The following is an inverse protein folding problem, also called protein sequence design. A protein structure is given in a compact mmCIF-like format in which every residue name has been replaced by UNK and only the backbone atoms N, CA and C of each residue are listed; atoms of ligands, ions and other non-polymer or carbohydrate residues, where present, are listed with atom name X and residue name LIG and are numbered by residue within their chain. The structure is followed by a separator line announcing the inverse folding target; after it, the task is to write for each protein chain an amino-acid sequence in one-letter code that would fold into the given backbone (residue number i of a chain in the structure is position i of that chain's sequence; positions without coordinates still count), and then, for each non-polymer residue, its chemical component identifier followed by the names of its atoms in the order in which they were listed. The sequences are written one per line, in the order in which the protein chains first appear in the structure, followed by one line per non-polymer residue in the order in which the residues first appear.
data_IF_199031292424
#
_entry.id   IF_199031292424
#
_cell.length_a   1.000
_cell.length_b   1.000
_cell.length_c   1.000
_cell.angle_alpha   90.00
_cell.angle_beta   90.00
_cell.angle_gamma   90.00
#
_symmetry.space_group_name_H-M   'P 1'
#
loop_
_entity.id
_entity.type
_entity.pdbx_description
1 polymer ?
#
# COMPACT_ATOMS: atom_id res chain seq x y z
N UNK A 1 17.32 12.89 6.79
CA UNK A 1 16.13 12.16 5.48
C UNK A 1 14.92 12.68 6.20
N UNK A 2 14.22 13.18 5.13
CA UNK A 2 12.54 14.09 5.77
C UNK A 2 11.93 12.87 5.52
N UNK A 3 11.09 12.49 5.88
CA UNK A 3 9.91 11.65 5.68
C UNK A 3 8.93 12.66 5.25
N UNK A 4 8.61 11.83 4.15
CA UNK A 4 7.74 12.23 3.02
C UNK A 4 6.07 11.63 3.29
N UNK A 5 5.39 12.17 3.28
CA UNK A 5 4.01 12.18 3.93
C UNK A 5 2.75 12.50 2.80
N UNK A 6 2.08 12.02 2.20
CA UNK A 6 1.20 12.16 1.04
C UNK A 6 -0.02 12.75 2.01
N UNK A 7 -0.87 13.15 1.00
CA UNK A 7 -2.04 13.53 1.16
C UNK A 7 -3.04 12.33 2.39
N UNK A 8 -3.91 12.64 3.53
CA UNK A 8 -4.61 11.66 3.68
C UNK A 8 -5.85 11.09 2.53
N UNK A 9 -5.97 9.92 2.28
CA UNK A 9 -6.81 9.63 1.10
C UNK A 9 -7.91 8.83 2.20
N UNK A 10 -9.30 10.09 1.61
CA UNK A 10 -10.56 10.31 2.47
C UNK A 10 -10.62 10.30 4.03
N UNK A 11 -9.14 10.95 4.37
CA UNK A 11 -9.62 11.48 5.96
C UNK A 11 -8.94 10.13 6.72
N UNK A 12 -8.71 8.59 6.01
CA UNK A 12 -8.47 7.47 6.45
C UNK A 12 -7.08 6.73 6.75
N UNK A 13 -6.79 6.61 5.46
CA UNK A 13 -5.08 6.55 5.70
C UNK A 13 -3.99 7.49 4.86
N UNK A 14 -3.00 7.34 5.09
CA UNK A 14 -2.05 7.94 4.02
C UNK A 14 -0.88 7.24 4.01
N UNK A 15 -0.41 7.41 2.98
CA UNK A 15 1.34 6.80 2.19
C UNK A 15 2.32 8.07 3.46
N UNK A 16 3.22 7.24 4.00
CA UNK A 16 4.34 7.17 4.13
C UNK A 16 5.31 6.88 3.47
N UNK A 17 6.39 8.02 3.18
CA UNK A 17 7.45 7.48 2.82
C UNK A 17 8.83 7.35 3.56
N UNK A 18 9.30 6.19 4.10
CA UNK A 18 10.15 6.03 5.02
C UNK A 18 11.47 5.67 4.16
N UNK A 19 12.57 6.30 4.12
CA UNK A 19 13.30 6.21 3.47
C UNK A 19 13.42 5.86 1.91
N UNK A 20 13.65 4.53 1.58
CA UNK A 20 13.15 4.42 0.21
C UNK A 20 12.00 3.14 -0.11
N UNK A 21 11.11 2.94 0.95
CA UNK A 21 9.56 2.47 1.21
C UNK A 21 8.66 2.91 1.61
N UNK A 22 7.53 2.74 0.81
CA UNK A 22 6.72 3.17 1.12
C UNK A 22 5.82 2.29 2.08
N UNK A 23 5.03 2.88 2.93
CA UNK A 23 4.08 2.50 4.03
C UNK A 23 2.62 2.99 4.25
N UNK A 24 1.89 2.49 4.43
CA UNK A 24 0.17 2.82 4.71
C UNK A 24 0.30 2.95 6.12
N UNK A 25 -0.28 4.11 6.56
CA UNK A 25 -0.55 4.47 8.16
C UNK A 25 -1.87 5.04 8.08
N UNK A 26 -2.97 4.54 9.37
CA UNK A 26 -4.82 4.82 9.25
C UNK A 26 -4.02 6.27 10.41
N UNK A 27 -5.36 6.55 10.42
CA UNK A 27 -5.52 7.89 10.81
C UNK A 27 -5.54 7.65 12.59
N UNK A 28 -5.02 6.53 12.67
CA UNK A 28 -5.18 6.53 14.51
C UNK A 28 -3.33 6.52 14.75
N UNK A 29 -2.49 6.97 13.69
CA UNK A 29 -1.12 6.51 13.79
C UNK A 29 -0.73 5.39 13.24
N UNK A 30 -1.34 3.79 13.49
CA UNK A 30 -1.08 2.80 13.42
C UNK A 30 -0.82 2.25 12.02
N UNK A 31 -0.09 1.47 12.33
CA UNK A 31 0.36 0.90 11.21
C UNK A 31 -0.45 -0.24 10.57
N UNK A 32 -0.94 0.29 9.42
CA UNK A 32 -1.95 -0.47 8.78
C UNK A 32 -1.20 -1.56 7.17
N UNK A 33 -0.29 -0.98 7.37
CA UNK A 33 0.06 -1.94 6.01
C UNK A 33 1.47 -1.83 6.29
N UNK A 34 2.91 -2.79 6.09
CA UNK A 34 4.14 -3.29 6.17
C UNK A 34 4.88 -2.20 5.20
N UNK A 35 5.93 -1.72 5.49
CA UNK A 35 6.90 -0.77 4.53
C UNK A 35 7.33 -1.71 3.76
N UNK A 36 7.28 -2.37 2.57
CA UNK A 36 7.42 -3.14 1.75
C UNK A 36 7.37 -2.91 0.44
N UNK A 37 7.21 -1.73 -0.13
CA UNK A 37 6.77 -1.08 -1.15
C UNK A 37 7.51 0.05 -1.59
N UNK A 38 8.14 -0.56 -3.12
CA UNK A 38 8.87 0.59 -3.85
C UNK A 38 8.33 1.70 -4.15
N UNK A 39 6.81 1.80 -4.39
CA UNK A 39 5.87 2.70 -4.89
C UNK A 39 5.16 2.48 -4.41
N UNK A 40 4.06 3.54 -4.01
CA UNK A 40 2.40 3.54 -3.16
C UNK A 40 1.70 4.71 -3.72
N UNK A 41 0.72 4.21 -5.06
CA UNK A 41 -0.01 5.59 -5.77
C UNK A 41 -1.32 5.38 -5.25
N UNK A 42 -2.15 6.28 -4.88
CA UNK A 42 -3.66 6.63 -4.92
C UNK A 42 -4.29 6.09 -6.11
N UNK A 43 -5.30 5.33 -6.21
CA UNK A 43 -6.15 5.29 -7.34
C UNK A 43 -7.41 5.30 -7.24
N UNK A 44 -7.79 5.98 -7.83
CA UNK A 44 -9.61 6.80 -7.62
C UNK A 44 -10.28 6.31 -8.32
N UNK A 45 -9.80 5.80 -9.67
CA UNK A 45 -10.26 5.04 -10.13
C UNK A 45 -11.02 3.14 -9.88
N UNK A 46 -10.04 2.52 -8.91
CA UNK A 46 -10.13 1.50 -8.35
C UNK A 46 -10.56 1.75 -6.94
N UNK A 47 -10.69 2.79 -6.25
CA UNK A 47 -10.76 3.43 -5.05
C UNK A 47 -9.83 2.34 -4.02
N UNK A 48 -8.91 2.28 -4.60
CA UNK A 48 -7.65 1.50 -3.85
C UNK A 48 -6.10 2.09 -3.80
N UNK A 49 -5.45 2.19 -3.12
CA UNK A 49 -3.44 1.94 -3.65
C UNK A 49 -3.17 0.98 -4.06
N UNK A 50 -1.86 1.34 -5.47
CA UNK A 50 -1.27 0.77 -6.09
C UNK A 50 -0.12 0.46 -5.34
N UNK A 51 0.08 -0.91 -4.98
CA UNK A 51 1.20 -0.53 -4.05
C UNK A 51 2.50 -1.64 -5.07
N UNK A 52 3.27 -0.98 -5.30
CA UNK A 52 4.30 -2.06 -6.26
C UNK A 52 5.60 -2.26 -5.39
N UNK A 53 6.16 -3.81 -5.80
CA UNK A 53 6.97 -4.45 -4.71
C UNK A 53 7.82 -4.90 -5.98
N UNK A 54 8.92 -4.99 -5.95
CA UNK A 54 9.77 -5.91 -6.94
C UNK A 54 9.48 -6.28 -8.04
N UNK A 55 9.01 -5.00 -9.22
CA UNK A 55 8.19 -5.00 -10.18
C UNK A 55 6.61 -5.48 -10.20
N UNK A 56 6.36 -5.93 -9.12
CA UNK A 56 4.66 -6.54 -9.00
C UNK A 56 3.75 -5.67 -8.11
N UNK A 57 2.66 -4.97 -8.61
CA UNK A 57 1.90 -4.23 -8.87
C UNK A 57 0.63 -5.58 -7.94
N UNK A 58 0.36 -4.54 -6.45
CA UNK A 58 -0.58 -5.10 -5.80
C UNK A 58 -1.41 -3.98 -6.07
N UNK A 59 -2.99 -4.52 -4.96
CA UNK A 59 -4.12 -3.22 -4.71
C UNK A 59 -3.99 -3.74 -3.37
N UNK A 60 -4.02 -2.60 -2.52
CA UNK A 60 -4.18 -2.11 -0.88
C UNK A 60 -5.56 -1.30 -0.76
N UNK A 61 -6.51 -1.57 0.13
CA UNK A 61 -7.44 -1.05 0.60
C UNK A 61 -7.23 0.07 1.47
N UNK A 62 -7.81 0.72 1.78
CA UNK A 62 -7.66 2.38 2.64
C UNK A 62 -7.67 1.93 3.68
N UNK A 63 -8.07 0.52 4.25
CA UNK A 63 -8.20 0.39 5.30
C UNK A 63 -6.44 -0.50 5.56
N UNK A 64 -5.31 -0.19 4.60
CA UNK A 64 -3.86 -1.30 4.46
C UNK A 64 -4.39 -3.09 4.42
N UNK A 65 -5.41 -3.34 3.54
CA UNK A 65 -5.68 -4.59 3.43
C UNK A 65 -5.28 -4.77 2.23
N UNK A 66 -4.04 -5.74 2.20
CA UNK A 66 -4.00 -5.93 0.44
C UNK A 66 -5.45 -6.98 0.01
N UNK A 67 -5.83 -6.34 -1.00
CA UNK A 67 -6.62 -6.92 -1.68
C UNK A 67 -6.21 -7.61 -3.02
N UNK A 68 -5.25 -7.33 -3.64
CA UNK A 68 -4.58 -8.24 -4.18
C UNK A 68 -3.04 -7.92 -4.01
N UNK A 69 -2.31 -9.22 -3.84
CA UNK A 69 -1.56 -9.95 -3.26
C UNK A 69 -0.36 -9.51 -4.89
N UNK A 70 0.56 -8.87 -4.29
CA UNK A 70 1.83 -8.52 -5.50
C UNK A 70 2.20 -10.21 -5.68
N UNK A 71 2.12 -10.88 -6.06
CA UNK A 71 2.07 -12.18 -6.54
C UNK A 71 2.94 -12.81 -8.00
N UNK A 72 3.60 -13.08 -8.28
CA UNK A 72 3.93 -13.97 -9.21
C UNK A 72 3.05 -15.23 -9.10
N UNK A 73 2.47 -15.75 -10.11
CA UNK A 73 1.19 -16.62 -10.23
C UNK A 73 1.59 -17.68 -9.26
N UNK A 74 1.57 -17.97 -8.25
CA UNK A 74 1.61 -19.26 -7.41
C UNK A 74 0.09 -19.58 -6.82
N UNK A 75 -1.10 -19.90 -7.86
CA UNK A 75 -2.50 -20.18 -7.92
C UNK A 75 -2.10 -22.11 -7.94
N UNK A 76 -1.25 -21.89 -6.53
CA UNK A 76 -1.13 -23.35 -5.80
C UNK A 76 -2.77 -23.64 -5.72
N UNK A 77 -3.20 -25.13 -6.08
CA UNK A 77 -4.04 -25.39 -5.29
C UNK A 77 -4.64 -25.72 -4.01
N UNK A 78 -6.40 -24.95 -4.40
CA UNK A 78 -7.14 -25.71 -3.17
C UNK A 78 -8.46 -26.35 -3.82
N UNK A 79 -8.21 -27.43 -3.91
CA UNK A 79 -9.69 -28.49 -3.64
C UNK A 79 -10.45 -28.48 -5.01
#
# INVERSE_FOLDING_TARGET
MGLRVEEFVRGEAVAVCEGEHWRLVGRDGQWRARPEWTSLDWSPERDAFLAERDGKVGLVDVTGRVVVVPRESAATTRR
#
